data_IF_691487539147
#
_entry.id   IF_691487539147
#
_cell.length_a   1.000
_cell.length_b   1.000
_cell.length_c   1.000
_cell.angle_alpha   90.00
_cell.angle_beta   90.00
_cell.angle_gamma   90.00
#
_symmetry.space_group_name_H-M   'P 1'
#
loop_
_entity.id
_entity.type
_entity.pdbx_description
1 polymer ?
#
# COMPACT_ATOMS: atom_id res chain seq x y z
N UNK A 1 19.48 -4.55 -7.69
CA UNK A 1 19.14 -5.56 -7.68
C UNK A 1 18.17 -5.55 -6.80
N UNK A 2 18.00 -5.75 -5.68
CA UNK A 2 16.84 -5.97 -4.66
C UNK A 2 15.38 -5.07 -5.30
N UNK A 3 15.75 -3.67 -6.09
CA UNK A 3 14.41 -2.94 -6.31
C UNK A 3 14.07 -4.19 -8.00
N UNK A 4 14.90 -5.00 -8.70
CA UNK A 4 14.56 -5.59 -9.60
C UNK A 4 13.28 -7.21 -9.13
N UNK A 5 13.44 -7.71 -7.98
CA UNK A 5 12.94 -8.67 -7.55
C UNK A 5 11.63 -8.26 -6.44
N UNK A 6 11.42 -7.08 -6.26
CA UNK A 6 10.35 -5.98 -5.11
C UNK A 6 11.00 -5.82 -3.96
N UNK A 7 12.26 -6.51 -3.49
CA UNK A 7 12.73 -6.64 -2.35
C UNK A 7 13.23 -4.95 -1.99
N UNK A 8 13.36 -4.54 -0.76
CA UNK A 8 14.11 -3.25 -0.28
C UNK A 8 15.35 -3.90 0.41
N UNK A 9 15.65 -4.76 0.87
CA UNK A 9 17.01 -4.98 1.35
C UNK A 9 17.30 -6.48 0.56
N UNK A 10 18.64 -6.73 0.88
CA UNK A 10 19.37 -7.89 0.26
C UNK A 10 20.34 -8.57 1.92
N UNK A 11 20.55 -9.20 2.39
CA UNK A 11 21.73 -10.35 3.11
C UNK A 11 22.94 -9.75 2.70
N UNK A 12 24.00 -9.60 3.33
CA UNK A 12 25.89 -9.54 3.01
C UNK A 12 26.03 -10.70 2.19
N UNK A 13 25.72 -12.27 2.23
CA UNK A 13 26.16 -13.07 1.63
C UNK A 13 25.39 -13.17 0.15
N UNK A 14 24.12 -12.66 0.38
CA UNK A 14 23.30 -12.76 -1.10
C UNK A 14 23.97 -11.57 -1.80
N UNK A 15 24.86 -10.69 -1.19
CA UNK A 15 24.50 -9.10 -2.09
C UNK A 15 26.45 -9.83 -2.78
N UNK A 16 27.27 -10.21 -1.66
CA UNK A 16 28.41 -10.76 -1.85
C UNK A 16 28.77 -12.22 -3.21
N UNK A 17 27.78 -12.94 -2.85
CA UNK A 17 27.85 -13.94 -4.07
C UNK A 17 27.48 -13.44 -5.44
N UNK A 18 26.75 -12.43 -5.42
CA UNK A 18 26.33 -11.53 -6.65
C UNK A 18 27.29 -10.58 -7.19
N UNK A 19 27.89 -9.52 -6.29
CA UNK A 19 28.99 -8.91 -6.95
C UNK A 19 30.36 -9.57 -7.50
N UNK A 20 30.73 -10.89 -6.79
CA UNK A 20 31.85 -11.71 -6.43
C UNK A 20 31.00 -12.30 -8.20
N UNK A 21 30.29 -12.27 -8.75
CA UNK A 21 30.36 -13.10 -10.10
C UNK A 21 30.65 -11.91 -11.25
N UNK A 22 30.35 -10.40 -10.82
CA UNK A 22 30.61 -9.60 -12.20
C UNK A 22 32.16 -9.02 -11.82
N UNK A 23 32.62 -9.31 -10.57
CA UNK A 23 33.69 -8.89 -9.86
C UNK A 23 34.92 -9.67 -8.97
N UNK A 24 35.16 -11.02 -9.52
CA UNK A 24 35.92 -11.91 -9.00
C UNK A 24 36.43 -11.03 -7.61
N UNK A 25 37.33 -9.84 -7.96
CA UNK A 25 38.92 -9.73 -6.73
C UNK A 25 37.85 -8.22 -5.93
N UNK A 26 36.73 -8.15 -5.93
CA UNK A 26 36.12 -6.98 -5.09
C UNK A 26 36.07 -7.77 -4.11
N UNK A 27 36.37 -7.00 -2.72
CA UNK A 27 36.51 -7.66 -1.45
C UNK A 27 35.27 -6.75 -0.91
N UNK A 28 33.70 -6.75 -1.21
CA UNK A 28 32.61 -5.88 -0.50
C UNK A 28 33.22 -5.31 0.89
N UNK A 29 33.39 -5.84 1.52
CA UNK A 29 33.85 -5.49 2.97
C UNK A 29 34.53 -3.94 3.14
N UNK A 30 35.23 -3.76 2.25
CA UNK A 30 36.02 -2.76 2.08
C UNK A 30 35.09 -1.32 1.47
N UNK A 31 33.73 -1.57 0.36
CA UNK A 31 33.12 -0.46 0.16
C UNK A 31 32.00 -0.66 0.76
N UNK A 32 31.74 -1.23 1.69
CA UNK A 32 30.32 -0.75 2.87
C UNK A 32 30.64 0.05 3.41
N UNK A 33 31.33 0.18 4.00
CA UNK A 33 32.16 1.20 5.19
C UNK A 33 31.63 2.43 4.36
N UNK A 34 32.54 2.36 3.20
CA UNK A 34 32.78 3.94 2.55
C UNK A 34 30.69 4.13 2.26
N UNK A 35 30.46 3.27 1.31
CA UNK A 35 29.43 3.69 0.59
C UNK A 35 27.92 3.96 2.25
N UNK A 36 28.41 3.41 3.57
CA UNK A 36 27.13 4.05 4.45
C UNK A 36 27.58 5.24 5.17
N UNK A 37 28.92 5.67 5.14
CA UNK A 37 29.56 7.35 5.38
C UNK A 37 28.87 7.91 4.54
N UNK A 38 28.72 7.54 3.31
CA UNK A 38 28.38 8.79 2.14
C UNK A 38 27.13 8.58 2.30
N UNK A 39 26.10 7.76 2.81
CA UNK A 39 24.96 7.40 3.14
C UNK A 39 24.17 7.39 2.25
N UNK A 40 24.72 6.46 1.04
CA UNK A 40 24.67 5.39 0.23
C UNK A 40 23.53 4.59 0.05
N UNK A 41 24.22 3.48 1.55
CA UNK A 41 23.51 2.22 1.73
C UNK A 41 23.15 2.87 3.29
N UNK A 42 22.24 1.50 3.86
CA UNK A 42 22.05 1.49 5.66
C UNK A 42 22.27 -0.06 5.45
N UNK A 43 23.01 -0.21 6.93
CA UNK A 43 23.22 -1.64 7.26
C UNK A 43 22.51 -1.62 8.60
N UNK A 44 21.52 -2.71 8.96
CA UNK A 44 20.82 -2.77 10.06
C UNK A 44 20.15 -3.88 10.22
N UNK A 45 20.84 -4.65 11.04
CA UNK A 45 20.27 -6.67 11.58
C UNK A 45 20.53 -7.21 10.44
N UNK A 46 22.21 -6.54 9.49
CA UNK A 46 22.51 -7.73 8.81
C UNK A 46 21.88 -7.53 7.33
N UNK A 47 20.80 -6.71 7.57
CA UNK A 47 20.17 -6.46 5.97
C UNK A 47 20.98 -4.94 5.97
N UNK A 48 21.18 -4.99 3.91
CA UNK A 48 21.84 -4.39 3.45
C UNK A 48 20.69 -3.12 2.21
N UNK A 49 20.41 -2.07 2.92
CA UNK A 49 19.39 -0.99 1.98
C UNK A 49 19.63 -0.51 1.29
N UNK A 50 19.03 0.09 0.54
CA UNK A 50 20.03 1.36 -0.62
C UNK A 50 18.90 2.79 0.44
N UNK A 51 19.34 3.77 0.00
CA UNK A 51 18.89 4.95 1.61
C UNK A 51 17.92 4.99 1.22
N UNK A 52 17.32 5.05 -0.04
CA UNK A 52 15.80 5.63 -0.50
C UNK A 52 14.43 4.83 0.37
N UNK A 53 15.22 3.45 0.15
CA UNK A 53 14.14 2.16 0.48
C UNK A 53 14.48 2.25 2.15
N UNK A 54 15.43 2.30 2.96
CA UNK A 54 15.58 2.46 4.43
C UNK A 54 14.90 3.25 4.59
N UNK A 55 14.68 5.10 4.10
CA UNK A 55 13.73 6.00 4.61
C UNK A 55 12.97 5.87 4.17
N UNK A 56 12.43 5.42 3.22
CA UNK A 56 11.12 4.52 3.13
C UNK A 56 10.24 4.09 3.65
N UNK A 57 10.80 2.84 4.24
CA UNK A 57 10.72 1.70 5.25
C UNK A 57 10.07 2.51 6.40
N UNK A 58 11.26 3.43 7.20
CA UNK A 58 11.63 4.25 8.32
C UNK A 58 10.58 5.25 8.21
N UNK A 59 10.08 5.89 7.14
CA UNK A 59 8.46 6.86 7.13
C UNK A 59 7.44 6.07 7.20
N UNK A 60 7.06 4.92 6.55
CA UNK A 60 5.98 3.88 6.60
C UNK A 60 5.84 3.89 8.33
N UNK A 61 6.87 3.00 9.06
CA UNK A 61 6.93 2.21 9.72
C UNK A 61 6.40 3.34 11.54
N UNK A 62 6.95 4.58 10.93
CA UNK A 62 6.32 6.31 12.00
C UNK A 62 5.44 6.56 12.19
N UNK A 63 4.80 6.63 10.15
CA UNK A 63 3.40 6.80 10.19
C UNK A 63 2.48 5.89 10.80
N UNK A 64 2.75 4.65 10.63
CA UNK A 64 1.72 3.78 10.97
C UNK A 64 1.84 3.81 12.46
N UNK A 65 3.31 3.52 13.20
CA UNK A 65 2.98 4.04 14.71
C UNK A 65 2.07 4.94 15.54
N UNK A 66 2.46 6.51 14.62
CA UNK A 66 1.90 7.43 15.09
C UNK A 66 0.00 7.11 14.74
N UNK A 67 -0.08 6.75 13.70
CA UNK A 67 -1.92 6.30 13.27
C UNK A 67 -2.47 5.67 14.40
N UNK A 68 -1.48 4.55 14.61
CA UNK A 68 -1.89 3.24 15.56
C UNK A 68 -2.43 4.03 16.87
N UNK A 69 -1.29 4.23 17.28
CA UNK A 69 -1.08 4.84 18.93
C UNK A 69 -1.68 6.33 19.25
N UNK A 70 -2.20 7.25 18.77
CA UNK A 70 -2.32 8.83 18.32
C UNK A 70 -3.72 9.19 17.64
N UNK A 71 -4.10 8.20 16.89
CA UNK A 71 -5.91 8.41 16.53
C UNK A 71 -6.84 7.63 17.55
N UNK A 72 -7.47 8.79 17.83
CA UNK A 72 -8.64 8.35 18.95
C UNK A 72 -9.37 6.82 18.11
N UNK A 73 -9.33 5.70 18.52
CA UNK A 73 -10.07 4.85 17.91
C UNK A 73 -11.52 4.67 18.12
N UNK A 74 -12.21 5.84 18.70
CA UNK A 74 -13.08 5.65 18.84
C UNK A 74 -14.33 6.50 18.02
N UNK A 75 -13.72 7.46 17.04
CA UNK A 75 -14.81 8.46 16.75
C UNK A 75 -15.80 8.11 15.38
N UNK A 76 -15.35 6.45 14.68
CA UNK A 76 -15.67 6.24 13.73
C UNK A 76 -16.18 4.52 13.27
N UNK A 77 -16.67 4.20 14.26
CA UNK A 77 -17.36 3.07 14.02
C UNK A 77 -18.47 2.67 13.39
N UNK A 78 -18.82 2.20 12.32
CA UNK A 78 -20.04 1.80 11.74
C UNK A 78 -20.54 0.62 12.20
N UNK A 79 -21.83 0.46 12.64
CA UNK A 79 -22.33 -0.40 13.55
C UNK A 79 -22.34 -1.90 12.81
N UNK A 80 -21.87 -3.01 13.16
CA UNK A 80 -22.06 -3.81 12.49
C UNK A 80 -23.87 -4.07 11.88
N UNK A 81 -24.38 -3.87 12.83
CA UNK A 81 -25.87 -3.88 12.23
C UNK A 81 -26.10 -3.88 10.55
N UNK A 82 -25.52 -2.56 10.68
CA UNK A 82 -25.71 -1.65 9.59
C UNK A 82 -24.78 -2.21 8.18
N UNK A 83 -23.85 -3.42 8.42
CA UNK A 83 -22.68 -3.50 7.69
C UNK A 83 -23.97 -4.71 7.10
N UNK A 84 -23.92 -5.78 8.38
CA UNK A 84 -24.73 -7.20 8.15
C UNK A 84 -26.55 -6.91 7.02
N UNK A 85 -26.98 -6.02 7.12
CA UNK A 85 -27.78 -5.47 6.29
C UNK A 85 -27.64 -4.82 4.97
N UNK A 86 -26.46 -4.71 5.09
CA UNK A 86 -26.02 -3.93 3.62
C UNK A 86 -25.75 -5.34 2.62
N UNK A 87 -24.91 -6.58 3.39
CA UNK A 87 -24.38 -7.22 2.53
C UNK A 87 -25.14 -8.34 1.52
N UNK A 88 -26.52 -8.63 1.57
CA UNK A 88 -27.06 -9.09 0.96
C UNK A 88 -27.56 -7.89 0.12
N UNK A 89 -28.02 -6.97 -0.31
CA UNK A 89 -28.37 -6.59 -1.11
C UNK A 89 -27.16 -5.66 -1.87
N UNK A 90 -25.79 -5.91 -1.27
CA UNK A 90 -24.61 -5.59 -1.80
C UNK A 90 -24.13 -7.14 -3.02
N UNK A 91 -24.50 -8.11 -2.25
CA UNK A 91 -24.24 -9.79 -3.09
C UNK A 91 -25.50 -9.50 -4.24
N UNK A 92 -26.57 -8.76 -3.96
CA UNK A 92 -27.08 -9.05 -5.38
C UNK A 92 -26.95 -7.91 -6.21
N UNK A 93 -26.54 -6.94 -6.17
CA UNK A 93 -26.40 -5.53 -6.93
C UNK A 93 -25.13 -6.26 -7.41
N UNK A 94 -24.20 -6.99 -7.48
CA UNK A 94 -22.73 -7.45 -7.94
C UNK A 94 -23.20 -8.79 -8.35
N UNK A 95 -23.92 -9.68 -8.47
CA UNK A 95 -24.39 -10.96 -8.37
C UNK A 95 -22.96 -12.27 -8.17
N UNK A 96 -22.94 -11.50 -7.20
CA UNK A 96 -21.44 -12.84 -6.35
C UNK A 96 -22.64 -13.12 -4.88
N UNK A 97 -21.72 -14.23 -4.54
CA UNK A 97 -22.01 -14.31 -3.17
C UNK A 97 -20.67 -14.10 -2.48
N UNK A 98 -20.48 -13.60 -1.31
CA UNK A 98 -19.43 -13.60 -0.23
C UNK A 98 -19.39 -14.70 0.56
N UNK A 99 -18.14 -15.48 0.84
CA UNK A 99 -17.49 -16.09 1.53
C UNK A 99 -17.57 -15.42 2.88
N UNK A 100 -17.50 -16.46 3.86
CA UNK A 100 -17.14 -15.73 5.32
C UNK A 100 -16.07 -15.18 6.05
N UNK A 101 -14.91 -15.15 5.14
CA UNK A 101 -13.91 -14.51 5.09
C UNK A 101 -13.74 -13.52 4.31
N UNK A 102 -14.23 -13.53 3.03
CA UNK A 102 -14.35 -11.88 2.70
C UNK A 102 -15.70 -11.62 3.16
N UNK A 103 -16.50 -11.89 3.45
CA UNK A 103 -17.14 -10.86 4.85
C UNK A 103 -17.03 -9.78 5.76
N UNK A 104 -16.20 -11.19 6.22
CA UNK A 104 -15.02 -10.66 7.65
C UNK A 104 -14.11 -9.49 7.51
N UNK A 105 -13.40 -9.66 5.74
CA UNK A 105 -12.31 -8.59 5.46
C UNK A 105 -13.38 -7.12 5.02
N UNK A 106 -14.46 -7.30 5.19
CA UNK A 106 -15.11 -6.36 4.07
C UNK A 106 -15.52 -5.74 5.55
N UNK A 107 -15.95 -6.35 6.94
CA UNK A 107 -16.34 -5.69 7.96
C UNK A 107 -15.00 -5.19 8.98
N UNK A 108 -13.96 -5.59 8.79
CA UNK A 108 -13.04 -5.14 9.06
C UNK A 108 -12.05 -4.23 8.62
N UNK A 109 -12.16 -3.77 7.20
CA UNK A 109 -12.09 -2.97 6.34
C UNK A 109 -13.26 -1.56 6.59
N UNK A 110 -14.67 -2.00 7.15
CA UNK A 110 -15.17 -0.42 7.75
C UNK A 110 -15.19 -0.08 8.83
N UNK A 111 -14.68 -1.46 9.72
CA UNK A 111 -14.40 -0.50 11.27
C UNK A 111 -13.27 -0.02 11.69
N UNK A 112 -12.12 -0.24 10.71
CA UNK A 112 -10.86 0.69 10.92
C UNK A 112 -10.52 1.63 10.08
N UNK A 113 -9.64 2.99 10.26
CA UNK A 113 -9.48 3.81 9.82
C UNK A 113 -8.36 3.44 8.60
N UNK A 114 -7.38 2.39 9.10
CA UNK A 114 -6.07 1.86 8.43
C UNK A 114 -6.69 0.55 8.35
N UNK A 115 -6.28 -0.17 6.95
CA UNK A 115 -6.67 -1.74 6.86
C UNK A 115 -5.64 -1.85 5.64
N UNK A 116 -5.04 -3.58 5.87
CA UNK A 116 -3.89 -3.57 4.92
C UNK A 116 -4.76 -5.29 4.31
N UNK A 117 -5.35 -5.28 2.99
CA UNK A 117 -5.84 -6.80 2.52
C UNK A 117 -4.67 -7.50 1.90
N UNK A 118 -4.38 -8.69 2.47
CA UNK A 118 -3.23 -9.22 1.47
C UNK A 118 -3.87 -10.66 1.33
N UNK A 119 -3.33 -11.34 0.46
CA UNK A 119 -3.49 -13.00 0.04
C UNK A 119 -2.98 -13.32 -1.05
N UNK A 120 -3.01 -14.75 -1.99
CA UNK A 120 -2.13 -15.09 -3.02
C UNK A 120 -3.21 -14.47 -4.49
N UNK A 121 -2.61 -15.02 -5.40
CA UNK A 121 -3.98 -14.72 -6.62
C UNK A 121 -4.63 -15.61 -6.60
N UNK A 122 -6.69 -14.40 -6.99
CA UNK A 122 -7.49 -15.41 -6.93
C UNK A 122 -8.22 -15.98 -5.87
N UNK A 123 -8.00 -14.97 -4.72
CA UNK A 123 -8.22 -14.84 -3.59
C UNK A 123 -9.42 -14.02 -3.28
N UNK A 124 -9.96 -13.80 -4.43
CA UNK A 124 -11.40 -12.35 -4.63
C UNK A 124 -10.78 -11.17 -4.15
N UNK A 125 -9.58 -10.64 -3.87
CA UNK A 125 -9.50 -9.19 -3.29
C UNK A 125 -10.25 -8.05 -3.86
N UNK A 126 -10.02 -7.86 -4.88
CA UNK A 126 -10.46 -7.08 -5.50
C UNK A 126 -12.26 -7.60 -5.63
N UNK A 127 -12.76 -8.21 -5.79
CA UNK A 127 -14.25 -8.39 -5.43
C UNK A 127 -14.51 -7.94 -4.04
N UNK A 128 -12.98 -8.14 -2.80
CA UNK A 128 -13.66 -7.72 -1.17
C UNK A 128 -13.89 -6.12 -1.60
N UNK A 129 -12.85 -5.33 -2.06
CA UNK A 129 -12.57 -4.17 -2.35
C UNK A 129 -14.25 -3.63 -3.46
N UNK A 130 -14.62 -3.90 -4.00
CA UNK A 130 -15.56 -3.55 -4.86
C UNK A 130 -16.97 -4.00 -3.72
N UNK A 131 -16.81 -4.73 -2.93
CA UNK A 131 -17.74 -4.93 -1.62
C UNK A 131 -17.58 -4.00 -0.77
N UNK A 132 -16.34 -3.52 -0.10
CA UNK A 132 -15.91 -1.91 0.52
C UNK A 132 -16.71 -0.79 -0.23
N UNK A 133 -16.32 -1.09 -1.64
CA UNK A 133 -16.69 0.50 -1.92
C UNK A 133 -18.23 0.82 -2.09
N UNK A 134 -18.98 -0.53 -2.36
CA UNK A 134 -20.54 -0.31 -2.56
C UNK A 134 -21.48 -0.13 -0.88
N UNK A 135 -20.33 -0.86 0.17
CA UNK A 135 -20.88 -0.47 1.35
C UNK A 135 -20.48 0.73 1.58
N UNK A 136 -19.63 1.29 1.54
CA UNK A 136 -18.93 2.59 1.91
C UNK A 136 -19.69 4.19 1.54
N UNK A 137 -20.30 3.39 -0.07
CA UNK A 137 -21.27 4.71 -1.01
C UNK A 137 -22.42 4.84 -0.58
N UNK A 138 -22.73 3.14 0.16
CA UNK A 138 -24.66 3.43 0.88
C UNK A 138 -24.61 4.31 2.17
N UNK A 139 -23.61 3.80 2.85
CA UNK A 139 -23.35 4.65 4.05
C UNK A 139 -23.13 5.69 3.97
N UNK A 140 -22.32 6.03 3.12
CA UNK A 140 -22.07 7.61 3.19
C UNK A 140 -21.75 8.61 1.81
N UNK A 141 -22.76 8.66 0.95
CA UNK A 141 -23.52 8.96 -0.40
C UNK A 141 -22.32 10.14 -0.92
N UNK A 142 -22.31 10.83 0.73
CA UNK A 142 -21.11 12.47 -0.04
C UNK A 142 -20.37 12.53 0.23
N UNK A 143 -19.62 11.08 0.72
CA UNK A 143 -18.20 11.22 1.04
C UNK A 143 -17.20 10.81 -0.18
N UNK A 144 -16.17 11.42 -0.69
CA UNK A 144 -15.24 11.44 -1.77
C UNK A 144 -14.47 10.10 -2.02
N UNK A 145 -14.52 9.08 -2.16
CA UNK A 145 -13.64 7.99 -2.63
C UNK A 145 -12.84 8.07 -3.61
N UNK A 146 -11.33 7.73 -3.53
CA UNK A 146 -10.16 7.89 -4.23
C UNK A 146 -9.72 6.62 -4.27
N UNK A 147 -9.71 6.04 -5.12
CA UNK A 147 -8.93 4.94 -5.79
C UNK A 147 -7.80 5.13 -6.68
N UNK A 148 -6.90 4.35 -6.47
CA UNK A 148 -5.44 4.28 -7.20
C UNK A 148 -4.84 2.89 -7.22
N UNK A 149 -3.57 2.91 -8.10
CA UNK A 149 -2.93 1.96 -8.85
C UNK A 149 -1.60 2.13 -8.87
N UNK A 150 -0.61 1.61 -8.48
CA UNK A 150 0.64 2.06 -9.10
C UNK A 150 0.55 1.96 -10.41
N UNK A 151 0.16 1.13 -11.38
CA UNK A 151 0.57 1.32 -13.19
C UNK A 151 -1.09 1.79 -13.39
N UNK A 152 -1.17 2.19 -14.92
CA UNK A 152 -2.29 2.62 -15.60
C UNK A 152 -2.66 1.46 -16.11
N UNK A 153 -2.24 0.34 -16.36
CA UNK A 153 -3.41 -1.14 -16.65
C UNK A 153 -3.84 -1.17 -15.42
N UNK A 154 -3.26 -1.29 -14.14
CA UNK A 154 -4.07 -2.29 -12.69
C UNK A 154 -4.93 -0.93 -12.68
N UNK A 155 -4.53 0.53 -12.28
CA UNK A 155 -5.86 1.16 -12.37
C UNK A 155 -6.88 1.24 -13.04
N UNK A 156 -6.88 1.23 -14.52
CA UNK A 156 -8.10 0.77 -15.41
C UNK A 156 -8.68 -0.16 -15.19
N UNK A 157 -7.88 -1.47 -14.82
CA UNK A 157 -8.75 -2.51 -14.38
C UNK A 157 -9.69 -2.61 -13.05
N UNK A 158 -8.99 -1.72 -12.38
CA UNK A 158 -9.94 -1.10 -10.81
C UNK A 158 -11.13 -0.36 -11.26
N UNK A 159 -11.18 0.38 -12.27
CA UNK A 159 -11.92 1.55 -12.75
C UNK A 159 -13.27 1.01 -12.98
N UNK A 160 -13.02 -0.42 -14.24
CA UNK A 160 -13.63 -1.33 -14.90
C UNK A 160 -14.52 -2.04 -13.84
N UNK A 161 -13.92 -2.65 -12.67
CA UNK A 161 -14.12 -4.00 -11.77
C UNK A 161 -15.23 -2.56 -10.96
N UNK A 162 -14.70 -1.72 -10.35
CA UNK A 162 -15.36 -1.02 -9.42
C UNK A 162 -16.59 -0.13 -9.48
N UNK A 163 -16.43 0.15 -10.99
CA UNK A 163 -17.40 1.10 -11.21
C UNK A 163 -17.00 2.61 -10.90
N UNK A 164 -15.55 2.48 -11.11
CA UNK A 164 -15.51 4.49 -10.31
C UNK A 164 -13.91 4.47 -10.79
N UNK A 165 -14.34 5.67 -10.79
CA UNK A 165 -12.62 6.70 -11.62
C UNK A 165 -11.79 6.16 -10.67
N UNK A 166 -10.56 5.68 -11.25
CA UNK A 166 -9.41 4.89 -10.81
C UNK A 166 -8.01 5.69 -11.68
N UNK A 167 -6.96 6.11 -10.86
CA UNK A 167 -5.93 7.04 -10.77
C UNK A 167 -4.52 6.11 -10.85
N UNK A 168 -3.48 6.26 -11.75
CA UNK A 168 -2.63 5.74 -10.83
C UNK A 168 -1.92 6.97 -9.68
N UNK A 169 -0.77 6.43 -8.75
CA UNK A 169 -0.46 7.04 -7.36
C UNK A 169 0.38 7.96 -8.16
N UNK A 170 1.06 8.04 -8.62
CA UNK A 170 1.59 9.33 -9.39
C UNK A 170 0.64 10.50 -9.48
N UNK A 171 -0.42 9.94 -10.60
CA UNK A 171 -1.60 10.82 -11.20
C UNK A 171 -2.09 11.58 -10.11
N UNK A 172 -2.13 10.92 -8.99
CA UNK A 172 -3.62 11.02 -7.66
C UNK A 172 -2.73 11.47 -7.08
N UNK A 173 -1.21 11.92 -6.66
CA UNK A 173 -0.82 12.72 -6.13
C UNK A 173 0.28 13.78 -6.96
N UNK A 174 -0.27 13.96 -7.65
CA UNK A 174 0.24 14.87 -8.61
C UNK A 174 2.00 15.18 -9.03
N UNK A 175 2.40 14.22 -9.69
CA UNK A 175 3.50 13.98 -9.52
C UNK A 175 4.35 14.60 -10.64
N UNK A 176 4.92 15.84 -10.33
CA UNK A 176 5.91 16.63 -11.10
C UNK A 176 6.70 16.11 -11.41
N UNK A 177 6.99 16.31 -13.24
CA UNK A 177 8.17 15.22 -13.59
C UNK A 177 9.56 16.38 -14.07
N UNK A 178 9.41 17.46 -13.76
CA UNK A 178 10.27 18.71 -13.82
C UNK A 178 11.07 19.00 -12.54
N UNK A 179 10.58 18.83 -11.25
CA UNK A 179 10.97 19.07 -9.98
C UNK A 179 11.08 17.95 -9.47
N UNK A 180 10.93 16.54 -9.97
CA UNK A 180 11.16 15.44 -9.12
C UNK A 180 10.21 15.06 -7.85
N UNK A 181 8.71 15.43 -7.57
CA UNK A 181 8.37 15.60 -5.99
C UNK A 181 6.97 15.55 -6.49
N UNK A 182 6.17 15.16 -5.42
CA UNK A 182 4.62 14.61 -5.48
C UNK A 182 4.28 16.55 -4.89
N UNK A 183 3.33 16.64 -5.30
CA UNK A 183 2.35 18.25 -5.39
C UNK A 183 1.50 17.88 -4.15
N UNK A 184 0.97 16.79 -3.90
CA UNK A 184 0.00 16.10 -3.18
C UNK A 184 1.43 15.63 -1.87
N UNK A 185 0.78 16.28 -0.76
CA UNK A 185 1.88 16.22 0.70
C UNK A 185 1.54 16.44 1.87
N UNK A 186 2.27 16.59 2.62
CA UNK A 186 1.44 16.84 4.27
C UNK A 186 0.98 18.39 4.45
N UNK A 187 1.74 19.24 3.65
CA UNK A 187 1.43 20.99 3.38
C UNK A 187 -0.31 21.25 2.40
N UNK A 188 -0.29 20.13 1.19
CA UNK A 188 -1.28 20.14 0.42
C UNK A 188 -1.58 18.90 0.23
N UNK A 189 -2.58 17.72 1.00
CA UNK A 189 -2.96 16.79 1.35
C UNK A 189 -4.19 16.56 0.75
N UNK A 190 -4.37 15.02 0.24
CA UNK A 190 -5.37 14.56 -0.77
C UNK A 190 -6.47 14.89 -0.28
N UNK A 191 -7.72 15.70 -0.72
CA UNK A 191 -9.39 15.66 -0.68
C UNK A 191 -9.84 14.34 -0.94
N UNK A 192 -10.05 13.23 0.17
CA UNK A 192 -10.74 12.56 0.47
C UNK A 192 -11.65 11.98 2.21
N UNK A 193 -12.11 11.30 1.74
CA UNK A 193 -13.36 10.76 2.64
C UNK A 193 -12.66 9.53 3.54
#
# INVERSE_FOLDING_TARGET
LCMKNGDTYTDYASLETTILKEFPSLELADYLTTLCDEHLLYVEDYRIYHHTQYLAEQGIAKFLFHFVNFNDVNEFQIPQDCIEENFLEIEQSLQIQYDDMQKEAIRMMAQHEFSILTGGPGTGKTTIVQGMIQLYRKLFPAHVISICAPTGRASKRLSQLCECDASTIHSLLKWDLETNVFQVNEKDPLVCD
#
